data_IF_469738000603
#
_entry.id   IF_469738000603
#
_cell.length_a   1.000
_cell.length_b   1.000
_cell.length_c   1.000
_cell.angle_alpha   90.00
_cell.angle_beta   90.00
_cell.angle_gamma   90.00
#
_symmetry.space_group_name_H-M   'P 1'
#
loop_
_entity.id
_entity.type
_entity.pdbx_description
1 polymer ?
#
# COMPACT_ATOMS: atom_id res chain seq x y z
N UNK A 1 -9.37 2.97 -24.12
CA UNK A 1 -8.32 2.37 -23.51
C UNK A 1 -8.64 0.86 -22.94
N UNK A 2 -8.18 -0.20 -23.81
CA UNK A 2 -8.66 -1.83 -23.58
C UNK A 2 -7.21 -1.72 -22.62
N UNK A 3 -7.56 -2.74 -21.09
CA UNK A 3 -6.65 -3.05 -20.37
C UNK A 3 -6.34 -4.87 -21.14
N UNK A 4 -5.34 -4.95 -21.44
CA UNK A 4 -4.92 -6.44 -22.14
C UNK A 4 -4.61 -7.58 -20.77
N UNK A 5 -4.08 -7.05 -19.65
CA UNK A 5 -3.34 -7.57 -18.61
C UNK A 5 -3.83 -7.26 -17.28
N UNK A 6 -3.78 -7.59 -16.60
CA UNK A 6 -3.85 -7.75 -15.05
C UNK A 6 -5.35 -7.58 -14.52
N UNK A 7 -5.88 -8.33 -13.77
CA UNK A 7 -7.35 -8.37 -13.17
C UNK A 7 -6.40 -7.70 -11.59
N UNK A 8 -7.47 -6.27 -11.40
CA UNK A 8 -7.01 -5.63 -10.19
C UNK A 8 -7.50 -6.45 -9.13
N UNK A 9 -6.15 -7.09 -8.50
CA UNK A 9 -6.53 -7.69 -7.53
C UNK A 9 -7.19 -7.03 -6.29
N UNK A 10 -7.65 -7.70 -5.65
CA UNK A 10 -8.70 -6.94 -4.20
C UNK A 10 -7.43 -6.24 -3.69
N UNK A 11 -6.37 -6.34 -3.41
CA UNK A 11 -5.44 -5.55 -2.52
C UNK A 11 -4.90 -4.16 -3.45
N UNK A 12 -4.81 -4.10 -4.81
CA UNK A 12 -4.13 -3.36 -5.55
C UNK A 12 -5.45 -2.26 -5.68
N UNK A 13 -6.63 -2.51 -5.70
CA UNK A 13 -7.71 -2.12 -5.32
C UNK A 13 -7.65 -0.97 -4.38
N UNK A 14 -7.67 -1.73 -3.36
CA UNK A 14 -7.62 -1.11 -1.49
C UNK A 14 -6.91 -0.38 -1.80
N UNK A 15 -5.61 -0.55 -2.12
CA UNK A 15 -4.02 0.47 -1.95
C UNK A 15 -4.61 1.58 -2.79
N UNK A 16 -4.99 1.66 -4.17
CA UNK A 16 -5.49 2.55 -5.13
C UNK A 16 -6.96 3.81 -4.45
N UNK A 17 -7.57 2.83 -4.01
CA UNK A 17 -8.56 3.47 -3.42
C UNK A 17 -8.55 4.47 -2.23
N UNK A 18 -7.28 4.19 -1.61
CA UNK A 18 -7.12 4.67 0.04
C UNK A 18 -8.03 3.40 1.15
N UNK A 19 -8.73 2.09 0.74
CA UNK A 19 -9.65 2.10 1.21
C UNK A 19 -9.07 0.53 2.05
N UNK A 20 -9.62 0.20 3.19
CA UNK A 20 -9.44 -0.96 3.99
C UNK A 20 -8.47 -0.49 5.43
N UNK A 21 -7.22 -1.19 5.20
CA UNK A 21 -6.72 -1.75 7.20
C UNK A 21 -6.14 -0.47 7.21
N UNK A 22 -6.34 0.94 6.85
CA UNK A 22 -5.74 1.94 7.04
C UNK A 22 -6.02 2.55 8.15
N UNK A 23 -5.73 2.70 9.32
CA UNK A 23 -5.84 3.32 10.33
C UNK A 23 -6.73 4.74 10.00
N UNK A 24 -6.54 5.68 9.36
CA UNK A 24 -7.31 6.60 8.60
C UNK A 24 -8.45 6.19 8.02
N UNK A 25 -8.85 5.02 7.47
CA UNK A 25 -9.75 4.75 6.82
C UNK A 25 -10.77 4.38 7.96
N UNK A 26 -10.31 3.29 9.14
CA UNK A 26 -11.04 2.75 10.55
C UNK A 26 -11.28 3.94 11.49
N UNK A 27 -10.51 4.99 11.47
CA UNK A 27 -11.13 6.06 12.30
C UNK A 27 -12.81 6.40 11.38
N UNK A 28 -12.96 6.90 10.26
CA UNK A 28 -14.20 6.95 10.12
C UNK A 28 -14.94 6.58 10.55
N UNK A 29 -15.05 5.07 11.53
CA UNK A 29 -16.10 4.09 11.97
C UNK A 29 -15.88 4.11 13.52
N UNK A 30 -14.86 3.89 14.03
CA UNK A 30 -14.57 4.32 15.76
C UNK A 30 -13.64 6.16 16.29
N UNK A 31 -14.79 6.37 16.07
CA UNK A 31 -13.83 7.86 16.65
C UNK A 31 -13.00 7.85 17.68
N UNK A 32 -12.56 6.68 18.76
CA UNK A 32 -11.61 6.17 19.16
C UNK A 32 -10.66 5.96 18.97
N UNK A 33 -10.50 5.64 17.66
CA UNK A 33 -8.87 5.05 17.01
C UNK A 33 -8.34 6.40 16.29
N UNK A 34 -6.83 6.23 16.92
CA UNK A 34 -5.89 6.90 16.68
C UNK A 34 -5.63 6.69 14.69
N UNK A 35 -5.72 7.70 13.83
CA UNK A 35 -5.11 6.77 12.16
C UNK A 35 -3.78 7.25 12.78
N UNK A 36 -3.33 7.83 13.63
CA UNK A 36 -1.76 7.59 13.60
C UNK A 36 -0.94 6.45 13.27
N UNK A 37 0.06 6.76 12.69
CA UNK A 37 1.11 5.65 11.88
C UNK A 37 1.85 5.37 13.49
N UNK A 38 1.85 3.93 13.76
CA UNK A 38 2.37 3.42 15.08
C UNK A 38 3.97 3.96 15.20
N UNK A 39 5.02 4.01 14.11
CA UNK A 39 6.12 3.58 14.00
C UNK A 39 6.41 5.13 13.37
N UNK A 40 5.75 5.95 12.40
CA UNK A 40 6.29 7.54 12.13
C UNK A 40 5.40 8.19 12.61
N UNK A 41 6.35 9.17 13.24
CA UNK A 41 5.70 10.35 14.55
C UNK A 41 5.05 11.08 13.40
N UNK A 42 3.93 11.52 14.35
CA UNK A 42 2.83 13.20 14.00
C UNK A 42 2.11 12.64 12.86
N UNK A 43 2.09 11.05 11.55
CA UNK A 43 2.26 11.01 10.36
C UNK A 43 0.78 10.00 10.60
N UNK A 44 0.04 10.66 9.98
CA UNK A 44 -1.23 9.48 9.25
C UNK A 44 -1.26 8.53 8.85
N UNK A 45 -1.14 7.16 9.04
CA UNK A 45 -1.45 6.05 8.37
C UNK A 45 -2.72 5.77 6.84
N UNK A 46 -2.39 6.60 5.74
CA UNK A 46 -2.56 6.70 4.69
C UNK A 46 -2.14 5.29 3.62
N UNK A 47 -2.53 5.20 3.24
CA UNK A 47 -2.35 4.27 1.95
C UNK A 47 -0.97 5.11 1.11
N UNK A 48 -0.73 6.71 1.09
CA UNK A 48 0.46 6.84 0.13
C UNK A 48 1.40 6.61 1.11
N UNK A 49 1.37 7.26 2.42
CA UNK A 49 2.53 7.03 3.75
C UNK A 49 2.68 5.74 3.75
N UNK A 50 1.63 4.92 3.86
CA UNK A 50 2.27 3.10 4.12
C UNK A 50 3.01 2.68 2.78
N UNK A 51 2.16 2.59 1.43
CA UNK A 51 3.06 2.44 0.48
C UNK A 51 4.18 3.41 -0.07
N UNK A 52 4.73 4.41 0.12
CA UNK A 52 5.57 5.27 -0.33
C UNK A 52 6.59 5.66 0.51
N UNK A 53 6.04 5.74 2.00
CA UNK A 53 7.06 6.81 2.94
C UNK A 53 7.25 5.72 4.34
N UNK A 54 6.49 5.02 4.71
CA UNK A 54 6.09 4.16 6.09
C UNK A 54 7.23 3.30 6.20
N UNK A 55 8.16 3.61 7.22
CA UNK A 55 9.53 3.00 7.46
C UNK A 55 9.15 1.38 7.89
N UNK A 56 7.90 0.97 8.38
CA UNK A 56 7.61 -0.76 8.42
C UNK A 56 7.67 -1.66 6.93
N UNK A 57 7.82 -0.63 6.35
CA UNK A 57 7.88 -1.06 3.88
C UNK A 57 9.32 -0.70 3.57
N UNK A 58 10.22 -0.62 4.66
CA UNK A 58 11.19 0.27 3.36
C UNK A 58 11.18 -1.16 2.75
N UNK A 59 12.10 -2.40 3.82
CA UNK A 59 12.96 -3.14 2.93
C UNK A 59 12.13 -3.67 1.78
N UNK A 60 10.49 -3.93 1.42
CA UNK A 60 9.57 -4.43 0.55
C UNK A 60 10.11 -3.09 -0.49
N UNK A 61 10.24 -1.59 -0.26
CA UNK A 61 9.83 -1.21 -1.54
C UNK A 61 11.08 -0.90 -1.88
N UNK A 62 12.36 -1.01 -1.44
CA UNK A 62 13.49 -1.11 -1.63
C UNK A 62 13.58 -1.92 -3.26
N UNK A 63 13.57 -3.17 -2.34
CA UNK A 63 13.12 -4.57 -3.11
C UNK A 63 12.10 -4.44 -4.61
N UNK A 64 11.24 -3.36 -4.09
CA UNK A 64 10.20 -3.08 -5.54
C UNK A 64 10.99 -1.93 -6.48
N UNK A 65 11.61 -1.26 -6.04
CA UNK A 65 12.57 -0.03 -6.78
C UNK A 65 13.78 -0.83 -7.40
N UNK A 66 14.29 -1.96 -6.90
CA UNK A 66 15.13 -2.55 -7.65
C UNK A 66 14.27 -3.07 -9.22
N UNK A 67 13.27 -4.26 -8.43
CA UNK A 67 12.60 -4.52 -9.52
C UNK A 67 12.33 -3.54 -10.85
N UNK A 68 11.58 -2.26 -10.54
CA UNK A 68 11.13 -1.59 -11.14
C UNK A 68 12.25 -0.41 -12.11
N UNK A 69 13.59 -0.73 -11.76
CA UNK A 69 14.66 0.04 -12.13
C UNK A 69 14.63 1.65 -11.74
N UNK A 70 13.47 1.77 -11.31
CA UNK A 70 12.87 3.18 -10.72
C UNK A 70 12.27 3.07 -9.59
N UNK A 71 12.61 4.31 -8.74
CA UNK A 71 12.26 4.94 -7.69
C UNK A 71 9.86 5.02 -7.89
N UNK A 72 9.82 4.29 -7.30
CA UNK A 72 8.21 4.40 -7.01
C UNK A 72 7.44 5.42 -6.19
N UNK A 73 6.90 6.46 -7.38
CA UNK A 73 6.41 7.45 -6.55
C UNK A 73 4.37 7.23 -6.71
N UNK A 74 3.61 8.27 -6.00
CA UNK A 74 2.39 8.44 -6.41
C UNK A 74 2.53 8.55 -7.71
N UNK A 75 2.92 9.54 -8.22
CA UNK A 75 2.97 10.41 -9.84
C UNK A 75 3.37 9.50 -10.78
N UNK A 76 4.07 8.12 -10.47
CA UNK A 76 4.79 7.82 -12.26
C UNK A 76 3.83 6.13 -11.67
N UNK A 77 3.75 5.68 -10.61
CA UNK A 77 3.67 3.98 -10.41
C UNK A 77 2.93 3.72 -11.28
N UNK A 78 1.40 4.25 -11.92
CA UNK A 78 1.01 3.58 -12.79
C UNK A 78 1.17 3.76 -14.34
N UNK A 79 2.01 4.56 -14.42
CA UNK A 79 2.70 4.51 -15.54
C UNK A 79 4.01 3.26 -15.66
N UNK A 80 4.97 3.05 -14.61
CA UNK A 80 5.56 1.97 -14.49
C UNK A 80 5.08 0.59 -14.14
N UNK A 81 3.32 0.12 -13.81
CA UNK A 81 2.77 -0.74 -13.40
C UNK A 81 2.06 -1.76 -15.21
N UNK A 82 1.93 -0.05 -15.87
CA UNK A 82 1.56 -0.25 -16.85
C UNK A 82 2.98 -0.47 -18.21
N UNK A 83 3.97 -0.23 -17.73
CA UNK A 83 5.14 -0.44 -18.78
C UNK A 83 5.65 -2.18 -19.22
N UNK A 84 5.17 -2.85 -18.28
CA UNK A 84 5.43 -4.19 -17.64
C UNK A 84 4.44 -5.17 -17.39
N UNK A 85 4.29 -6.01 -17.91
CA UNK A 85 3.20 -7.56 -17.04
C UNK A 85 4.08 -7.65 -15.80
N UNK A 86 5.74 -7.50 -15.52
CA UNK A 86 6.17 -7.92 -14.63
C UNK A 86 6.27 -6.88 -13.65
N UNK A 87 6.63 -5.29 -14.09
CA UNK A 87 6.49 -4.51 -13.03
C UNK A 87 4.95 -4.43 -12.23
N UNK A 88 3.88 -4.64 -13.20
CA UNK A 88 2.48 -4.68 -12.60
C UNK A 88 2.76 -5.92 -11.48
N UNK A 89 2.65 -6.98 -11.51
CA UNK A 89 3.43 -8.31 -10.86
C UNK A 89 4.06 -7.65 -9.42
N UNK A 90 5.24 -7.17 -9.68
CA UNK A 90 6.04 -6.04 -8.88
C UNK A 90 5.25 -5.64 -7.63
N UNK A 91 4.73 -4.82 -8.39
CA UNK A 91 3.38 -3.57 -7.00
C UNK A 91 2.69 -4.34 -6.51
N UNK A 92 1.76 -5.33 -7.63
CA UNK A 92 0.69 -6.21 -6.84
C UNK A 92 1.46 -7.13 -5.32
N UNK A 93 2.45 -7.81 -6.22
CA UNK A 93 2.86 -8.77 -4.93
C UNK A 93 3.57 -7.46 -3.67
N UNK A 94 4.19 -6.42 -4.09
CA UNK A 94 4.50 -5.45 -2.63
C UNK A 94 3.29 -5.06 -1.87
N UNK A 95 2.08 -4.70 -2.39
CA UNK A 95 0.98 -4.04 -2.00
C UNK A 95 0.02 -5.10 -1.12
N UNK A 96 0.13 -6.47 -1.46
CA UNK A 96 -0.72 -7.71 -0.82
C UNK A 96 0.54 -7.79 0.36
N UNK A 97 1.55 -7.87 0.60
CA UNK A 97 2.40 -7.98 1.22
C UNK A 97 2.19 -6.42 2.59
N UNK A 98 1.87 -5.68 2.23
CA UNK A 98 1.75 -4.71 2.51
C UNK A 98 -0.06 -4.38 3.41
N UNK A 99 -0.87 -4.82 2.69
CA UNK A 99 -1.79 -4.88 3.25
C UNK A 99 -2.25 -6.39 4.39
N UNK A 100 -1.70 -7.14 3.91
CA UNK A 100 -1.59 -8.54 4.87
C UNK A 100 -1.21 -8.38 6.30
N UNK A 101 0.18 -7.67 5.92
CA UNK A 101 0.91 -7.09 7.61
C UNK A 101 -0.13 -5.83 8.27
N UNK A 102 -0.78 -5.20 7.44
CA UNK A 102 -1.51 -4.29 8.20
C UNK A 102 -2.90 -4.80 8.73
N UNK A 103 -3.51 -6.05 8.04
CA UNK A 103 -4.65 -6.81 8.37
C UNK A 103 -4.34 -7.56 9.96
N UNK A 104 -3.24 -7.96 9.73
CA UNK A 104 -2.29 -8.54 10.88
C UNK A 104 -2.74 -7.82 12.23
N UNK A 105 -2.13 -6.56 12.02
CA UNK A 105 -1.76 -5.22 12.76
C UNK A 105 -3.12 -5.30 13.71
N UNK A 106 -3.96 -4.94 12.67
CA UNK A 106 -5.39 -4.56 13.11
C UNK A 106 -6.24 -5.84 13.74
N UNK A 107 -5.90 -6.96 13.77
CA UNK A 107 -6.64 -8.24 14.09
C UNK A 107 -5.95 -8.32 15.76
N UNK A 108 -4.23 -8.08 15.84
CA UNK A 108 -3.90 -8.12 17.22
C UNK A 108 -4.14 -7.35 18.08
N UNK A 109 -4.64 -5.86 17.38
CA UNK A 109 -5.64 -4.73 18.13
C UNK A 109 -6.28 -4.94 18.91
N UNK A 110 -7.37 -5.70 17.91
CA UNK A 110 -8.83 -6.31 18.59
C UNK A 110 -8.90 -7.25 19.61
N UNK A 111 -7.55 -7.57 19.81
CA UNK A 111 -8.04 -8.95 20.75
C UNK A 111 -7.60 -8.74 22.08
#
# INVERSE_FOLDING_TARGET
MERRHGDVDYHLTQLLTGHGYFKHHSQRYDHNASADCPVCPNTVENAEHVFFNCIRFEEGREKLHRQLQEVARPENIVQLMLADEKNWLAVATFAHSVITSLRAEEMARRR
#
